data_IF_421575435498
#
_entry.id   IF_421575435498
#
_cell.length_a   1.000
_cell.length_b   1.000
_cell.length_c   1.000
_cell.angle_alpha   90.00
_cell.angle_beta   90.00
_cell.angle_gamma   90.00
#
_symmetry.space_group_name_H-M   'P 1'
#
loop_
_entity.id
_entity.type
_entity.pdbx_description
1 polymer ?
#
# COMPACT_ATOMS: atom_id res chain seq x y z
N UNK A 1 2.90 -3.47 -21.16
CA UNK A 1 2.01 -3.90 -20.53
C UNK A 1 1.58 -5.28 -20.17
N UNK A 2 1.08 -6.12 -19.18
CA UNK A 2 0.73 -7.86 -18.96
C UNK A 2 -0.18 -7.96 -18.88
N UNK A 3 -1.23 -8.43 -19.46
CA UNK A 3 -2.45 -8.59 -18.55
C UNK A 3 -2.60 -9.88 -18.21
N UNK A 4 -2.62 -10.51 -16.90
CA UNK A 4 -3.02 -11.67 -16.27
C UNK A 4 -4.71 -12.00 -15.78
N UNK A 5 -5.20 -12.91 -16.73
CA UNK A 5 -6.48 -13.23 -16.28
C UNK A 5 -6.66 -14.38 -15.34
N UNK A 6 -7.59 -13.86 -14.23
CA UNK A 6 -7.56 -15.30 -13.25
C UNK A 6 -8.80 -15.83 -13.13
N UNK A 7 -9.05 -16.70 -12.76
CA UNK A 7 -10.41 -17.38 -12.92
C UNK A 7 -11.76 -16.25 -11.55
N UNK A 8 -11.04 -16.32 -10.61
CA UNK A 8 -11.86 -15.57 -9.46
C UNK A 8 -10.76 -14.95 -8.64
N UNK A 9 -11.59 -14.40 -7.77
CA UNK A 9 -11.27 -13.19 -6.40
C UNK A 9 -9.75 -14.08 -6.11
N UNK A 10 -9.73 -14.71 -5.29
CA UNK A 10 -8.95 -15.73 -4.52
C UNK A 10 -7.51 -16.34 -5.18
N UNK A 11 -7.55 -16.41 -6.45
CA UNK A 11 -6.34 -16.72 -7.26
C UNK A 11 -6.07 -15.80 -8.15
N UNK A 12 -7.19 -14.38 -8.26
CA UNK A 12 -6.29 -12.92 -8.33
C UNK A 12 -5.08 -12.68 -7.24
N UNK A 13 -6.24 -12.74 -6.20
CA UNK A 13 -5.32 -12.25 -4.87
C UNK A 13 -4.21 -13.16 -4.33
N UNK A 14 -4.16 -14.28 -4.63
CA UNK A 14 -2.70 -15.06 -4.40
C UNK A 14 -1.95 -14.95 -5.35
N UNK A 15 -1.98 -14.54 -6.74
CA UNK A 15 -0.96 -14.61 -7.20
C UNK A 15 -0.32 -12.79 -6.81
N UNK A 16 -1.18 -11.82 -6.67
CA UNK A 16 -0.83 -10.34 -6.48
C UNK A 16 0.29 -10.35 -4.94
N UNK A 17 -0.37 -11.27 -4.06
CA UNK A 17 0.53 -11.56 -2.75
C UNK A 17 1.77 -12.11 -3.07
N UNK A 18 1.60 -13.01 -4.25
CA UNK A 18 3.21 -14.18 -4.23
C UNK A 18 3.85 -12.82 -5.12
N UNK A 19 3.91 -11.62 -5.70
CA UNK A 19 4.24 -10.88 -6.62
C UNK A 19 5.12 -10.11 -5.77
N UNK A 20 4.30 -9.45 -4.98
CA UNK A 20 4.77 -8.78 -3.53
C UNK A 20 6.05 -9.30 -2.90
N UNK A 21 5.65 -10.72 -2.27
CA UNK A 21 6.40 -11.29 -1.49
C UNK A 21 7.99 -11.89 -2.56
N UNK A 22 8.07 -12.68 -3.97
CA UNK A 22 8.70 -12.33 -4.58
C UNK A 22 9.93 -11.04 -4.77
N UNK A 23 9.38 -9.98 -4.73
CA UNK A 23 9.90 -8.57 -5.05
C UNK A 23 10.72 -8.48 -3.94
N UNK A 24 10.37 -8.49 -2.69
CA UNK A 24 11.04 -8.76 -1.38
C UNK A 24 12.04 -9.57 -1.03
N UNK A 25 12.00 -10.50 -1.81
CA UNK A 25 13.02 -11.75 -1.46
C UNK A 25 14.42 -11.12 -2.43
N UNK A 26 13.47 -10.42 -3.41
CA UNK A 26 14.55 -10.10 -4.88
C UNK A 26 15.54 -8.60 -4.17
N UNK A 27 14.66 -8.15 -3.40
CA UNK A 27 15.04 -6.42 -3.39
C UNK A 27 14.52 -6.28 -2.15
N UNK A 28 14.95 -6.62 -0.68
CA UNK A 28 14.69 -6.75 0.67
C UNK A 28 14.53 -5.28 1.35
N UNK A 29 14.59 -3.94 0.52
CA UNK A 29 14.67 -2.96 0.61
C UNK A 29 13.45 -2.11 0.29
N UNK A 30 13.00 -3.17 -0.92
CA UNK A 30 12.07 -2.48 -1.42
C UNK A 30 10.88 -1.45 -0.80
N UNK A 31 10.57 -0.31 -1.68
CA UNK A 31 9.76 0.58 -1.24
C UNK A 31 8.40 0.36 -1.90
N UNK A 32 7.39 -0.11 -1.03
CA UNK A 32 6.07 -0.55 -1.91
C UNK A 32 5.00 0.35 -1.11
N UNK A 33 4.18 0.68 -2.25
CA UNK A 33 3.00 1.79 -2.35
C UNK A 33 1.75 0.84 -2.75
N UNK A 34 1.23 1.22 -1.49
CA UNK A 34 -0.48 0.00 -1.17
C UNK A 34 -1.53 0.99 -1.10
N UNK A 35 -2.42 0.56 -1.88
CA UNK A 35 -3.62 1.05 -1.97
C UNK A 35 -4.78 0.91 -0.42
N UNK A 36 -5.41 1.27 -0.06
CA UNK A 36 -6.41 0.41 1.23
C UNK A 36 -7.57 0.18 -0.08
N UNK A 37 -8.70 -0.46 0.22
CA UNK A 37 -9.95 -0.57 -0.48
C UNK A 37 -10.60 -1.79 -0.45
N UNK A 38 -11.24 -2.54 -0.78
CA UNK A 38 -11.78 -4.23 0.05
C UNK A 38 -11.18 -4.71 -1.80
N UNK A 39 -10.74 -4.51 -2.84
CA UNK A 39 -10.11 -5.40 -3.99
C UNK A 39 -9.29 -5.80 -3.33
N UNK A 40 -7.71 -4.88 -2.85
CA UNK A 40 -6.26 -5.59 -2.29
C UNK A 40 -6.59 -5.99 -0.74
N UNK A 41 -7.94 -6.19 -0.32
CA UNK A 41 -7.94 -6.68 1.27
C UNK A 41 -7.62 -8.46 1.33
N UNK A 42 -8.02 -9.04 0.24
CA UNK A 42 -7.57 -11.06 0.29
C UNK A 42 -6.20 -10.98 0.15
N UNK A 43 -4.95 -9.95 -1.25
CA UNK A 43 -3.85 -9.88 -1.24
C UNK A 43 -3.12 -9.47 -0.08
N UNK A 44 -3.26 -8.68 0.48
CA UNK A 44 -2.61 -8.38 2.02
C UNK A 44 -2.58 -9.47 3.04
N UNK A 45 -4.37 -10.29 3.35
CA UNK A 45 -4.16 -11.41 4.29
C UNK A 45 -3.18 -12.41 3.76
N UNK A 46 -3.79 -12.88 2.44
CA UNK A 46 -2.52 -14.12 2.24
C UNK A 46 -0.79 -13.73 1.87
N UNK A 47 -0.50 -12.31 1.49
CA UNK A 47 0.66 -11.92 1.89
C UNK A 47 1.37 -11.70 3.34
N UNK A 48 0.38 -11.41 4.30
CA UNK A 48 0.52 -11.85 5.75
C UNK A 48 1.13 -13.19 5.70
N UNK A 49 0.23 -14.28 5.64
CA UNK A 49 0.25 -15.44 6.08
C UNK A 49 1.41 -16.13 4.72
N UNK A 50 1.78 -15.65 3.77
CA UNK A 50 3.09 -16.12 3.17
C UNK A 50 3.99 -16.11 3.18
N UNK A 51 3.77 -14.62 4.62
CA UNK A 51 4.88 -13.91 4.51
C UNK A 51 5.76 -14.81 6.16
N UNK A 52 4.68 -15.13 6.79
CA UNK A 52 4.69 -15.39 8.08
C UNK A 52 5.63 -16.83 7.64
N UNK A 53 4.89 -17.86 6.72
CA UNK A 53 5.25 -19.34 6.49
C UNK A 53 6.86 -19.32 5.98
N UNK A 54 6.74 -18.22 4.81
CA UNK A 54 8.08 -18.07 4.43
C UNK A 54 9.13 -17.76 5.21
N UNK A 55 9.06 -17.23 5.86
CA UNK A 55 9.67 -16.10 6.95
C UNK A 55 10.33 -15.27 6.09
N UNK A 56 9.70 -14.60 6.07
CA UNK A 56 10.06 -12.94 5.02
C UNK A 56 10.19 -12.21 5.61
N UNK A 57 11.42 -11.51 5.46
CA UNK A 57 11.52 -10.17 6.19
C UNK A 57 11.01 -8.75 5.66
N UNK A 58 10.54 -8.43 6.17
CA UNK A 58 9.88 -6.53 5.74
C UNK A 58 10.82 -5.57 6.56
N UNK A 59 11.52 -5.93 7.45
CA UNK A 59 12.40 -4.90 8.34
C UNK A 59 13.42 -4.23 7.51
N UNK A 60 13.51 -4.15 6.28
CA UNK A 60 14.07 -3.24 5.44
C UNK A 60 13.38 -2.32 4.86
N UNK A 61 12.20 -2.89 4.28
CA UNK A 61 10.95 -2.26 3.51
C UNK A 61 10.71 -0.60 3.74
N UNK A 62 9.99 0.18 2.77
CA UNK A 62 9.27 0.92 3.54
C UNK A 62 8.25 1.16 2.67
N UNK A 63 7.42 1.44 3.36
CA UNK A 63 5.82 2.00 3.26
C UNK A 63 5.34 3.08 2.64
N UNK A 64 4.11 3.18 1.69
CA UNK A 64 3.99 4.44 1.47
C UNK A 64 2.45 4.26 0.91
N UNK A 65 1.48 5.05 1.86
CA UNK A 65 0.36 4.84 1.65
C UNK A 65 -0.22 5.88 0.36
N UNK A 66 -1.11 4.86 -0.58
CA UNK A 66 -1.09 5.91 -2.14
C UNK A 66 -2.10 7.38 -1.83
N UNK A 67 -3.11 7.23 -0.93
CA UNK A 67 -4.26 8.48 -0.25
C UNK A 67 -4.31 8.13 0.89
N UNK A 68 -4.91 9.32 0.98
CA UNK A 68 -5.88 9.25 2.67
C UNK A 68 -7.10 10.12 2.17
N UNK A 69 -8.21 10.42 3.03
CA UNK A 69 -9.48 11.32 3.05
C UNK A 69 -9.30 12.06 3.65
N UNK A 70 -9.11 13.61 3.63
CA UNK A 70 -9.00 14.63 4.28
C UNK A 70 -9.84 14.49 5.30
N UNK A 71 -9.51 15.42 6.77
CA UNK A 71 -10.16 15.59 7.57
C UNK A 71 -11.19 14.07 8.42
N UNK A 72 -10.91 13.15 8.10
CA UNK A 72 -10.82 12.04 8.59
C UNK A 72 -10.07 11.37 9.85
N UNK A 73 -10.06 11.03 10.94
CA UNK A 73 -9.16 10.42 11.97
C UNK A 73 -8.31 9.28 11.66
N UNK A 74 -7.19 9.10 11.63
CA UNK A 74 -7.15 7.85 11.44
C UNK A 74 -7.29 6.37 12.45
N UNK A 75 -7.74 6.69 13.67
CA UNK A 75 -8.72 6.03 14.07
C UNK A 75 -10.02 5.00 13.34
N UNK A 76 -10.44 6.54 12.45
CA UNK A 76 -11.86 5.94 11.86
C UNK A 76 -11.35 5.00 11.30
N UNK A 77 -12.64 3.71 10.86
CA UNK A 77 -12.63 2.73 10.56
C UNK A 77 -12.83 2.53 8.97
N UNK A 78 -13.35 4.38 8.24
CA UNK A 78 -13.39 4.27 7.26
C UNK A 78 -11.94 4.69 6.57
N UNK A 79 -10.91 4.96 7.61
CA UNK A 79 -9.35 5.96 6.73
C UNK A 79 -9.01 5.02 6.22
N UNK A 80 -8.31 5.27 4.86
CA UNK A 80 -7.18 4.43 4.17
C UNK A 80 -5.92 4.04 5.59
N UNK A 81 -5.37 4.65 6.57
CA UNK A 81 -4.55 4.45 7.39
C UNK A 81 -5.37 3.48 8.56
N UNK A 82 -6.38 3.04 8.68
CA UNK A 82 -6.96 2.34 9.74
C UNK A 82 -7.04 1.03 9.12
N UNK A 83 -7.16 1.34 7.29
CA UNK A 83 -7.23 0.15 6.46
C UNK A 83 -5.38 -0.69 7.01
N UNK A 84 -4.88 0.17 6.39
CA UNK A 84 -3.74 0.02 6.18
C UNK A 84 -2.61 -0.76 7.29
N UNK A 85 -3.28 -0.29 8.61
CA UNK A 85 -2.48 -0.74 9.57
C UNK A 85 -3.26 -2.23 10.08
N UNK A 86 -4.68 -2.44 9.98
CA UNK A 86 -4.76 -3.57 10.64
C UNK A 86 -4.50 -4.56 9.33
N UNK A 87 -4.54 -4.63 7.65
CA UNK A 87 -4.59 -5.50 6.70
C UNK A 87 -3.14 -5.44 6.75
N UNK A 88 -2.27 -4.67 6.86
CA UNK A 88 -0.42 -4.84 6.45
C UNK A 88 0.17 -4.87 7.92
N UNK A 89 -0.09 -3.62 8.32
CA UNK A 89 1.04 -3.06 8.92
C UNK A 89 1.37 -3.72 10.73
N UNK A 90 0.48 -4.07 11.00
CA UNK A 90 0.08 -4.90 12.58
C UNK A 90 0.42 -6.53 11.86
N UNK A 91 -0.11 -7.21 10.97
CA UNK A 91 -0.29 -8.42 10.80
C UNK A 91 1.59 -8.72 10.32
N UNK A 92 2.17 -7.84 9.78
CA UNK A 92 3.47 -8.15 9.49
C UNK A 92 4.35 -7.71 10.73
N UNK A 93 3.76 -6.92 11.60
CA UNK A 93 4.89 -6.38 12.97
C UNK A 93 6.04 -5.28 12.26
N UNK A 94 5.30 -4.00 11.43
CA UNK A 94 6.29 -3.43 10.39
C UNK A 94 6.54 -2.24 11.90
N UNK A 95 7.45 -1.80 11.62
CA UNK A 95 8.31 -0.77 12.39
C UNK A 95 7.53 0.71 11.83
N UNK A 96 7.10 1.66 12.76
CA UNK A 96 6.38 3.02 12.58
C UNK A 96 7.39 4.13 11.46
N UNK A 97 8.81 3.96 12.00
CA UNK A 97 9.83 4.37 10.88
C UNK A 97 9.74 3.54 9.57
N UNK A 98 9.17 3.23 9.23
CA UNK A 98 9.25 2.25 7.98
C UNK A 98 7.81 2.75 7.08
N UNK A 99 6.76 3.15 7.91
CA UNK A 99 5.35 4.03 7.35
C UNK A 99 5.21 5.29 6.85
N UNK A 100 5.30 5.63 6.07
CA UNK A 100 4.63 6.85 5.41
C UNK A 100 3.13 6.71 4.57
N UNK A 101 2.42 7.47 5.76
CA UNK A 101 1.32 8.07 5.26
C UNK A 101 0.90 9.32 5.55
N UNK A 102 0.06 9.78 4.43
CA UNK A 102 -0.38 11.41 4.43
C UNK A 102 -1.13 11.61 6.26
N UNK A 103 -0.72 12.73 6.55
CA UNK A 103 -1.92 13.33 7.81
C UNK A 103 -2.70 14.08 6.97
N UNK A 104 -3.55 13.76 6.95
CA UNK A 104 -5.23 14.08 6.32
C UNK A 104 -5.78 15.10 7.89
N UNK A 105 -5.23 14.94 8.58
CA UNK A 105 -5.90 16.36 9.60
C UNK A 105 -4.76 17.56 9.67
N UNK A 106 -3.58 17.76 8.90
CA UNK A 106 -3.01 19.31 8.84
C UNK A 106 -3.63 20.22 7.92
N UNK A 107 -2.94 21.14 9.09
CA UNK A 107 -3.91 22.10 8.11
C UNK A 107 -3.11 23.23 7.27
N UNK A 108 -1.75 22.37 6.48
CA UNK A 108 -1.47 22.58 5.49
C UNK A 108 -0.99 21.38 4.85
N UNK A 109 -2.36 20.94 3.72
CA UNK A 109 -2.04 19.76 3.15
C UNK A 109 -0.81 19.77 1.83
N UNK A 110 -0.60 21.25 1.46
CA UNK A 110 0.54 21.08 0.24
C UNK A 110 1.81 20.62 1.13
N UNK A 111 1.65 20.81 1.99
CA UNK A 111 3.07 20.51 3.20
C UNK A 111 3.24 18.69 3.06
N UNK A 112 1.96 18.06 3.64
CA UNK A 112 2.00 16.54 3.36
C UNK A 112 2.42 16.24 2.63
N UNK A 113 1.64 16.48 0.64
CA UNK A 113 2.02 16.09 -0.29
C UNK A 113 3.71 16.29 -0.58
N UNK A 114 4.19 17.52 -0.41
CA UNK A 114 5.60 17.90 -0.69
C UNK A 114 6.35 17.27 0.07
N UNK A 115 6.14 16.54 1.73
CA UNK A 115 6.72 15.57 2.64
C UNK A 115 6.96 14.25 2.19
N UNK A 116 6.14 14.01 1.60
CA UNK A 116 5.12 12.26 0.86
C UNK A 116 6.89 12.59 -0.76
N UNK A 117 6.42 13.63 -1.34
CA UNK A 117 7.40 13.57 -2.57
C UNK A 117 8.88 13.75 -2.31
N UNK A 118 9.01 14.38 -1.07
CA UNK A 118 10.98 14.46 -0.63
C UNK A 118 11.40 12.94 0.17
N UNK A 119 10.28 11.90 0.89
CA UNK A 119 10.69 10.54 1.00
C UNK A 119 10.60 9.81 -0.27
N UNK A 120 9.58 9.89 -1.09
CA UNK A 120 10.30 8.88 -2.53
C UNK A 120 11.08 8.99 -2.80
N UNK A 121 11.74 10.82 -3.64
CA UNK A 121 12.78 10.90 -3.92
C UNK A 121 14.20 10.40 -3.08
N UNK A 122 13.91 10.47 -1.83
CA UNK A 122 14.94 10.12 -1.07
C UNK A 122 15.52 8.81 -0.91
N UNK A 123 14.46 7.99 -1.29
CA UNK A 123 14.23 6.59 -1.34
C UNK A 123 14.74 5.73 -3.16
N UNK A 124 14.75 7.18 -4.14
CA UNK A 124 14.80 6.78 -5.90
C UNK A 124 13.94 6.32 -5.84
N UNK A 125 12.92 6.42 -5.87
CA UNK A 125 11.24 5.80 -6.20
C UNK A 125 10.71 4.65 -5.53
N UNK A 126 9.43 4.15 -6.03
CA UNK A 126 8.55 3.18 -5.92
C UNK A 126 9.01 2.22 -6.42
N UNK A 127 9.25 0.87 -5.75
CA UNK A 127 9.70 -0.23 -6.97
C UNK A 127 8.35 -1.36 -6.86
N UNK A 128 7.34 -0.78 -6.10
CA UNK A 128 5.84 -1.88 -6.66
C UNK A 128 4.68 -0.78 -6.04
N UNK A 129 4.10 -0.37 -6.95
CA UNK A 129 2.76 0.02 -6.35
C UNK A 129 1.48 -1.01 -7.01
N UNK A 130 0.77 -1.46 -5.58
CA UNK A 130 -0.36 -2.25 -5.63
C UNK A 130 -1.57 -1.10 -5.78
N UNK A 131 -2.41 -0.94 -6.78
CA UNK A 131 -3.76 -0.02 -7.01
C UNK A 131 -4.62 -0.64 -7.79
N UNK A 132 -6.21 0.34 -6.94
CA UNK A 132 -7.25 -0.62 -7.85
C UNK A 132 -7.29 0.35 -9.00
N UNK A 133 -8.39 0.20 -9.61
CA UNK A 133 -9.14 0.78 -10.81
C UNK A 133 -10.47 1.26 -10.41
N UNK A 134 -10.47 2.22 -10.25
CA UNK A 134 -12.97 2.58 -9.78
C UNK A 134 -13.05 2.68 -11.35
N UNK A 135 -14.63 2.77 -10.43
CA UNK A 135 -15.47 2.49 -12.00
C UNK A 135 -15.43 2.94 -13.19
N UNK A 136 -14.83 5.14 -12.93
CA UNK A 136 -14.86 5.65 -13.52
C UNK A 136 -13.28 5.75 -13.81
N UNK A 137 -12.52 4.91 -13.64
CA UNK A 137 -11.18 5.00 -14.63
C UNK A 137 -10.20 5.72 -13.71
N UNK A 138 -9.96 5.58 -12.70
CA UNK A 138 -9.46 6.53 -11.45
C UNK A 138 -8.45 5.80 -10.69
N UNK A 139 -7.33 6.09 -10.38
CA UNK A 139 -6.59 5.59 -9.96
C UNK A 139 -6.17 6.45 -8.89
N UNK A 140 -6.02 5.95 -7.33
CA UNK A 140 -6.24 6.75 -6.09
C UNK A 140 -7.27 7.79 -6.22
N UNK A 141 -6.78 9.02 -5.89
CA UNK A 141 -7.59 10.18 -5.70
C UNK A 141 -7.73 11.09 -7.30
N UNK A 142 -7.11 10.71 -8.50
CA UNK A 142 -7.11 10.94 -9.66
C UNK A 142 -8.42 10.99 -10.69
N UNK A 143 -9.36 11.95 -10.04
CA UNK A 143 -10.79 11.80 -11.03
C UNK A 143 -10.83 12.19 -12.09
N UNK A 144 -11.34 11.99 -12.90
CA UNK A 144 -11.19 12.04 -14.13
C UNK A 144 -11.46 13.76 -14.18
N UNK A 145 -10.42 14.40 -15.20
CA UNK A 145 -10.43 15.99 -15.57
C UNK A 145 -10.59 16.74 -14.62
N UNK A 146 -10.14 16.59 -12.98
CA UNK A 146 -9.39 17.53 -11.98
C UNK A 146 -8.11 17.77 -12.02
#
# INVERSE_FOLDING_TARGET
MQLNIYKDYDTLSLNAAAEIIELVKIKPDAVLCLAAGDTPRLTYTLMAEKAKEEKIDFTHCTFIGLDEWVDIPPENEGSCHYFLQNNIFKPLNISPEQIHLFNAMSSDLVHECEAMDKIILAKEGIDLMLVGVGMNGHIGFNEPGV
#
